data_IF_723249249468
#
_entry.id   IF_723249249468
#
_cell.length_a   1.000
_cell.length_b   1.000
_cell.length_c   1.000
_cell.angle_alpha   90.00
_cell.angle_beta   90.00
_cell.angle_gamma   90.00
#
_symmetry.space_group_name_H-M   'P 1'
#
loop_
_entity.id
_entity.type
_entity.pdbx_description
1 polymer ?
#
# COMPACT_ATOMS: atom_id res chain seq x y z
N UNK A 1 11.61 15.17 4.48
CA UNK A 1 11.46 16.32 3.10
C UNK A 1 10.38 16.92 4.05
N UNK A 2 10.66 18.41 3.89
CA UNK A 2 9.78 19.40 4.20
C UNK A 2 9.13 20.16 3.33
N UNK A 3 8.02 20.58 2.35
CA UNK A 3 7.72 21.29 1.47
C UNK A 3 7.24 22.70 1.92
N UNK A 4 8.67 23.55 1.42
CA UNK A 4 8.20 25.06 2.04
C UNK A 4 7.06 25.40 1.82
N UNK A 5 6.04 24.92 0.69
CA UNK A 5 4.85 25.69 0.05
C UNK A 5 3.86 24.26 -0.41
N UNK A 6 2.90 23.74 0.31
CA UNK A 6 2.43 22.68 0.51
C UNK A 6 0.91 23.17 -0.74
N UNK A 7 0.88 22.28 -1.65
CA UNK A 7 -0.42 22.60 -2.12
C UNK A 7 -1.66 22.43 -1.02
N UNK A 8 -2.62 23.62 -0.89
CA UNK A 8 -3.68 23.74 0.26
C UNK A 8 -4.85 23.91 -0.41
N UNK A 9 -6.03 23.55 -0.04
CA UNK A 9 -7.21 23.82 -0.41
C UNK A 9 -8.08 24.96 0.88
N UNK A 10 -8.77 25.88 0.31
CA UNK A 10 -9.37 26.58 1.66
C UNK A 10 -10.49 25.93 1.95
N UNK A 11 -11.15 25.96 3.14
CA UNK A 11 -12.59 25.51 3.38
C UNK A 11 -13.68 26.17 2.98
N UNK A 12 -13.81 27.17 1.92
CA UNK A 12 -15.03 27.41 0.88
C UNK A 12 -14.32 27.25 -0.57
N UNK A 13 -13.61 26.18 -1.16
CA UNK A 13 -12.89 25.37 -2.02
C UNK A 13 -14.21 24.20 -1.82
N UNK A 14 -15.02 24.38 -3.45
CA UNK A 14 -15.66 22.89 -3.81
C UNK A 14 -14.93 21.69 -4.11
N UNK A 15 -15.54 21.00 -3.60
CA UNK A 15 -15.07 19.37 -3.74
C UNK A 15 -13.98 18.84 -5.69
N UNK A 16 -14.64 19.81 -6.22
CA UNK A 16 -14.32 19.34 -7.58
C UNK A 16 -12.91 20.20 -7.91
N UNK A 17 -12.69 21.60 -6.90
CA UNK A 17 -11.55 22.30 -7.34
C UNK A 17 -10.82 21.58 -6.24
N UNK A 18 -11.25 21.01 -5.40
CA UNK A 18 -10.21 20.23 -4.30
C UNK A 18 -9.47 19.14 -5.31
N UNK A 19 -10.48 18.16 -6.29
CA UNK A 19 -10.20 17.19 -6.92
C UNK A 19 -9.43 17.78 -8.08
N UNK A 20 -9.19 18.81 -8.81
CA UNK A 20 -8.93 19.48 -9.56
C UNK A 20 -7.22 19.84 -9.36
N UNK A 21 -7.29 20.38 -8.22
CA UNK A 21 -5.64 20.86 -7.51
C UNK A 21 -5.06 19.78 -7.34
N UNK A 22 -5.48 18.66 -6.53
CA UNK A 22 -4.75 17.22 -6.02
C UNK A 22 -4.28 16.68 -7.70
N UNK A 23 -5.30 16.20 -8.65
CA UNK A 23 -4.65 15.77 -9.86
C UNK A 23 -3.65 16.58 -10.64
N UNK A 24 -3.64 17.76 -10.48
CA UNK A 24 -3.13 18.39 -11.69
C UNK A 24 -1.18 18.88 -10.41
N UNK A 25 -1.35 18.58 -9.00
CA UNK A 25 -0.26 18.57 -8.40
C UNK A 25 -0.14 17.28 -7.81
N UNK A 26 -0.70 15.94 -8.40
CA UNK A 26 -0.03 15.07 -7.99
C UNK A 26 0.11 14.44 -7.02
N UNK A 27 -0.99 15.34 -6.05
CA UNK A 27 -0.90 15.21 -4.55
C UNK A 27 -2.07 14.11 -4.24
N UNK A 28 -2.67 13.05 -2.60
CA UNK A 28 -3.42 12.23 -2.65
C UNK A 28 -3.62 12.87 -1.24
N UNK A 29 -3.39 13.67 -0.79
CA UNK A 29 -3.90 14.79 0.54
C UNK A 29 -3.77 15.93 0.54
N UNK A 30 -4.90 16.88 0.31
CA UNK A 30 -4.58 18.23 0.72
C UNK A 30 -4.91 18.99 2.20
N UNK A 31 -4.40 19.56 2.90
CA UNK A 31 -4.54 20.35 3.81
C UNK A 31 -5.82 21.31 3.51
N UNK A 32 -7.11 21.59 4.50
CA UNK A 32 -7.89 22.41 4.32
C UNK A 32 -7.86 23.52 5.37
N UNK A 33 -7.53 24.32 4.45
CA UNK A 33 -7.51 26.04 5.53
C UNK A 33 -8.64 26.88 5.74
N UNK A 34 -8.57 27.43 7.15
CA UNK A 34 -9.65 28.18 7.23
C UNK A 34 -8.95 30.00 6.54
N UNK A 35 -9.70 30.86 6.92
CA UNK A 35 -9.43 31.88 5.86
C UNK A 35 -8.66 32.75 7.12
N UNK A 36 -7.58 32.57 8.50
CA UNK A 36 -6.43 32.45 8.91
C UNK A 36 -5.60 31.76 8.16
N UNK A 37 -5.80 30.32 7.45
CA UNK A 37 -4.41 29.72 7.32
C UNK A 37 -4.21 28.78 8.19
N UNK A 38 -5.10 28.49 9.49
CA UNK A 38 -5.19 27.54 10.18
C UNK A 38 -5.73 25.61 9.25
N UNK A 39 -5.04 25.10 9.15
CA UNK A 39 -5.02 23.99 9.29
C UNK A 39 -6.25 23.48 9.71
N UNK A 40 -7.95 23.27 9.43
CA UNK A 40 -8.82 22.54 10.21
C UNK A 40 -9.12 21.10 9.54
N UNK A 41 -8.78 20.73 8.21
CA UNK A 41 -8.93 19.23 7.95
C UNK A 41 -7.80 18.62 7.05
N UNK A 42 -7.25 17.66 7.05
CA UNK A 42 -6.85 17.13 5.78
C UNK A 42 -7.50 15.94 4.50
N UNK A 43 -8.08 16.66 3.17
CA UNK A 43 -9.22 16.16 2.51
C UNK A 43 -7.78 14.56 1.77
N UNK A 44 -8.27 13.75 1.47
CA UNK A 44 -8.04 12.77 0.60
C UNK A 44 -8.60 12.75 -0.30
N UNK A 45 -8.13 12.72 -1.42
CA UNK A 45 -8.23 12.72 -2.64
C UNK A 45 -9.29 11.14 -3.17
N UNK A 46 -9.13 9.98 -2.97
CA UNK A 46 -9.75 8.94 -2.78
C UNK A 46 -11.31 9.20 -1.98
N UNK A 47 -11.05 10.05 -1.12
CA UNK A 47 -12.60 10.21 -0.46
C UNK A 47 -13.36 10.84 -1.50
N UNK A 48 -12.71 12.06 -1.79
CA UNK A 48 -13.59 12.86 -2.55
C UNK A 48 -13.89 12.33 -3.95
N UNK A 49 -13.23 11.60 -4.38
CA UNK A 49 -13.49 11.04 -5.93
C UNK A 49 -14.27 9.62 -5.31
N UNK A 50 -14.63 9.33 -4.29
CA UNK A 50 -15.70 8.24 -4.35
C UNK A 50 -14.82 6.84 -4.88
N UNK A 51 -13.90 6.81 -4.35
CA UNK A 51 -13.12 5.62 -4.94
C UNK A 51 -14.02 4.22 -4.73
N UNK A 52 -14.65 3.84 -5.74
CA UNK A 52 -15.51 2.04 -5.29
C UNK A 52 -14.74 1.64 -4.34
N UNK A 53 -14.89 1.01 -3.31
CA UNK A 53 -14.22 -0.14 -2.87
C UNK A 53 -14.24 -1.05 -3.69
N UNK A 54 -13.07 -1.40 -3.87
CA UNK A 54 -12.92 -2.81 -5.23
C UNK A 54 -12.95 -4.29 -4.09
N UNK A 55 -13.73 -4.80 -4.84
CA UNK A 55 -13.78 -6.40 -4.16
C UNK A 55 -12.27 -7.55 -4.11
N UNK A 56 -11.44 -6.74 -4.86
CA UNK A 56 -10.44 -7.92 -5.54
C UNK A 56 -9.25 -7.93 -3.93
N UNK A 57 -8.74 -8.78 -3.80
CA UNK A 57 -8.09 -8.68 -2.26
C UNK A 57 -6.66 -8.87 -2.96
N UNK A 58 -6.25 -8.52 -1.66
CA UNK A 58 -4.38 -8.00 -2.20
C UNK A 58 -3.71 -9.04 -0.95
N UNK A 59 -3.14 -9.85 -1.39
CA UNK A 59 -2.19 -10.46 -0.31
C UNK A 59 -0.50 -9.75 -0.13
N UNK A 60 -0.20 -9.68 0.81
CA UNK A 60 0.99 -9.01 1.07
C UNK A 60 1.68 -9.81 1.90
N UNK A 61 3.39 -10.43 1.27
CA UNK A 61 3.74 -11.53 1.39
C UNK A 61 5.10 -11.02 2.71
N UNK A 62 4.54 -11.00 4.03
CA UNK A 62 5.31 -10.74 5.22
C UNK A 62 6.16 -11.55 5.48
N UNK A 63 6.28 -13.05 5.59
CA UNK A 63 6.84 -14.34 6.52
C UNK A 63 8.49 -14.21 6.62
N UNK A 64 9.40 -13.00 5.93
CA UNK A 64 10.37 -12.97 5.41
C UNK A 64 11.34 -12.84 6.92
N UNK A 65 12.39 -13.53 7.35
CA UNK A 65 13.50 -13.08 8.76
C UNK A 65 13.65 -12.24 8.33
N UNK A 66 14.47 -11.21 7.14
CA UNK A 66 14.99 -10.07 7.04
C UNK A 66 16.60 -10.62 7.72
N UNK A 67 17.30 -11.80 7.15
CA UNK A 67 18.37 -11.87 7.05
C UNK A 67 19.73 -11.10 7.21
N UNK A 68 19.49 -10.25 5.70
CA UNK A 68 20.48 -9.66 5.11
C UNK A 68 20.19 -8.27 5.62
N UNK A 69 19.09 -8.09 6.28
CA UNK A 69 19.67 -6.57 6.65
C UNK A 69 20.35 -6.18 8.32
N UNK A 70 20.49 -7.16 9.10
CA UNK A 70 20.99 -7.39 10.51
C UNK A 70 22.02 -6.38 10.58
N UNK A 71 21.62 -5.56 11.78
CA UNK A 71 21.45 -5.76 12.83
C UNK A 71 19.94 -5.24 12.96
N UNK A 72 19.41 -4.49 11.59
CA UNK A 72 18.62 -3.38 12.28
C UNK A 72 17.04 -4.56 11.87
N UNK A 73 17.15 -5.85 11.07
CA UNK A 73 16.17 -6.51 11.47
C UNK A 73 15.88 -8.00 12.74
N UNK A 74 16.92 -7.49 13.89
CA UNK A 74 17.55 -8.34 14.37
C UNK A 74 15.87 -8.40 15.82
N UNK A 75 15.48 -7.26 15.85
CA UNK A 75 14.41 -6.68 17.14
C UNK A 75 13.13 -6.63 16.70
N UNK A 76 13.44 -5.72 14.86
CA UNK A 76 11.77 -5.65 13.94
C UNK A 76 11.94 -6.48 13.06
N UNK A 77 10.75 -6.99 13.11
CA UNK A 77 10.51 -7.67 11.46
C UNK A 77 10.64 -6.23 10.27
N UNK A 78 11.32 -7.06 9.17
CA UNK A 78 11.53 -6.26 8.18
C UNK A 78 10.22 -5.03 7.62
N UNK A 79 9.23 -5.70 7.55
CA UNK A 79 7.78 -4.84 7.19
C UNK A 79 7.54 -3.39 7.67
N UNK A 80 8.06 -3.50 8.95
CA UNK A 80 8.04 -2.71 10.04
C UNK A 80 8.89 -1.37 10.29
N UNK A 81 10.34 -2.18 9.54
CA UNK A 81 11.36 -0.80 9.85
C UNK A 81 10.79 0.47 8.72
N UNK A 82 11.17 1.54 9.04
CA UNK A 82 10.85 2.73 8.82
C UNK A 82 11.34 2.98 7.53
N UNK A 83 11.11 3.92 6.47
CA UNK A 83 11.42 4.36 5.74
C UNK A 83 10.85 6.17 5.55
N UNK A 84 11.62 7.02 5.98
CA UNK A 84 11.17 8.14 5.91
C UNK A 84 10.87 8.23 7.80
N UNK A 85 9.14 8.25 8.01
CA UNK A 85 8.07 8.40 9.69
C UNK A 85 7.56 7.23 9.77
N UNK A 86 7.22 6.57 8.66
CA UNK A 86 6.43 5.36 8.36
C UNK A 86 6.94 3.60 8.36
N UNK A 87 6.45 2.53 8.77
CA UNK A 87 6.91 1.59 8.29
C UNK A 87 6.39 1.10 6.84
N UNK A 88 7.51 0.54 6.25
CA UNK A 88 6.94 0.26 4.75
C UNK A 88 6.00 -0.28 4.69
N UNK A 89 5.52 -1.82 5.18
CA UNK A 89 4.07 -2.09 4.93
C UNK A 89 3.04 -0.96 4.97
N UNK A 90 3.30 0.22 6.25
CA UNK A 90 2.18 0.78 6.19
C UNK A 90 1.83 1.81 5.06
N UNK A 91 3.13 1.93 4.73
CA UNK A 91 3.11 2.80 2.58
C UNK A 91 2.55 2.29 2.02
N UNK A 92 2.63 0.81 1.78
CA UNK A 92 1.97 0.15 0.57
C UNK A 92 0.72 -0.63 1.15
N UNK A 93 0.31 -0.69 2.30
CA UNK A 93 -0.89 -0.71 2.30
C UNK A 93 -2.11 0.67 2.19
N UNK A 94 -1.50 1.86 2.08
CA UNK A 94 -2.05 3.14 2.22
C UNK A 94 -2.27 3.51 0.58
N UNK A 95 -0.92 2.79 0.24
CA UNK A 95 -1.38 3.14 -1.53
C UNK A 95 -2.21 2.47 -2.40
N UNK A 96 -2.58 1.02 -1.60
CA UNK A 96 -3.59 0.17 -2.10
C UNK A 96 -5.15 0.57 -1.53
N UNK A 97 -5.34 1.28 -0.65
CA UNK A 97 -5.99 1.47 0.14
C UNK A 97 -6.48 3.17 -0.83
N UNK A 98 -5.57 3.73 -1.40
CA UNK A 98 -5.70 4.77 -1.78
C UNK A 98 -6.37 4.20 -3.41
N UNK A 99 -5.92 3.85 -4.23
CA UNK A 99 -6.57 2.86 -5.26
C UNK A 99 -7.93 2.17 -4.74
N UNK A 100 -8.53 1.96 -3.74
CA UNK A 100 -9.88 1.54 -3.67
C UNK A 100 -9.31 0.22 -3.38
N UNK A 101 -8.41 -0.34 -2.75
CA UNK A 101 -8.18 -1.78 -2.20
C UNK A 101 -8.51 -2.07 -0.86
N UNK A 102 -8.94 -2.24 -0.20
CA UNK A 102 -9.25 -2.46 0.73
C UNK A 102 -9.46 -3.92 1.74
N UNK A 103 -9.84 -4.77 0.78
CA UNK A 103 -9.44 -6.23 1.43
C UNK A 103 -8.07 -6.55 1.95
N UNK A 104 -7.50 -6.63 2.62
CA UNK A 104 -5.78 -6.92 2.46
C UNK A 104 -5.27 -8.28 3.04
N UNK A 105 -4.93 -9.69 3.00
CA UNK A 105 -4.46 -10.49 3.42
C UNK A 105 -2.69 -10.20 3.81
N UNK A 106 -2.71 -10.63 5.20
CA UNK A 106 -0.79 -10.23 5.16
C UNK A 106 -0.40 -11.99 5.77
N UNK A 107 0.71 -12.70 4.81
CA UNK A 107 1.53 -13.78 5.42
C UNK A 107 2.27 -13.66 6.77
N UNK A 108 2.23 -13.86 7.02
CA UNK A 108 3.09 -13.82 8.56
C UNK A 108 4.09 -15.42 8.97
N UNK A 109 5.21 -14.81 9.20
CA UNK A 109 5.83 -16.20 9.91
C UNK A 109 6.75 -15.10 10.94
N UNK A 110 8.19 -14.53 10.70
CA UNK A 110 9.09 -13.86 12.01
C UNK A 110 8.45 -13.33 12.29
N UNK A 111 8.37 -13.01 13.82
CA UNK A 111 7.97 -11.59 14.42
C UNK A 111 6.37 -11.32 13.74
N UNK A 112 5.81 -11.86 13.52
CA UNK A 112 4.06 -11.73 13.30
C UNK A 112 3.29 -11.30 14.08
N UNK A 113 3.59 -11.44 14.98
CA UNK A 113 2.86 -10.15 16.37
C UNK A 113 3.07 -9.07 16.65
N UNK A 114 4.26 -8.54 16.05
CA UNK A 114 4.48 -7.38 16.03
C UNK A 114 3.74 -6.60 14.86
N UNK A 115 3.42 -7.52 13.80
CA UNK A 115 2.97 -6.78 12.66
C UNK A 115 1.47 -6.65 12.97
N UNK A 116 1.05 -7.71 13.82
CA UNK A 116 -0.29 -7.81 14.20
C UNK A 116 -0.76 -6.66 15.15
N UNK A 117 0.33 -6.34 15.92
CA UNK A 117 -0.37 -5.45 17.22
C UNK A 117 -0.19 -4.12 16.28
N UNK A 118 1.15 -3.67 14.99
CA UNK A 118 1.01 -2.63 14.88
C UNK A 118 -0.41 -2.46 13.75
N UNK A 119 -0.64 -3.11 13.30
CA UNK A 119 -2.31 -3.17 12.33
C UNK A 119 -3.41 -3.26 12.86
N UNK A 120 -3.68 -4.36 13.88
CA UNK A 120 -4.40 -4.75 14.31
C UNK A 120 -5.70 -5.15 12.97
N UNK A 121 -6.64 -5.20 13.11
CA UNK A 121 -7.55 -5.30 11.90
C UNK A 121 -7.90 -4.53 10.80
N UNK A 122 -6.92 -3.38 10.73
CA UNK A 122 -6.41 -2.31 9.62
C UNK A 122 -7.84 -1.46 9.66
N UNK A 123 -8.53 -1.03 10.54
CA UNK A 123 -9.75 -0.10 10.66
C UNK A 123 -8.81 1.33 10.83
N UNK A 124 -8.01 1.40 11.25
CA UNK A 124 -6.69 2.60 11.50
C UNK A 124 -6.29 3.30 10.25
N UNK A 125 -6.20 2.26 9.15
CA UNK A 125 -5.59 2.61 8.12
C UNK A 125 -7.10 2.55 6.92
N UNK A 126 -8.29 2.52 7.14
CA UNK A 126 -9.30 2.28 5.91
C UNK A 126 -9.41 0.91 5.35
N UNK A 127 -8.91 0.02 5.49
CA UNK A 127 -8.43 -1.24 5.50
C UNK A 127 -9.29 -2.43 6.13
N UNK A 128 -9.59 -3.32 5.69
CA UNK A 128 -9.81 -4.59 6.55
C UNK A 128 -8.44 -5.59 6.38
N UNK A 129 -8.02 -5.90 7.58
CA UNK A 129 -6.60 -6.94 7.25
C UNK A 129 -7.40 -8.43 8.01
N UNK A 130 -6.51 -9.31 7.11
CA UNK A 130 -6.78 -10.71 7.56
C UNK A 130 -4.96 -11.48 7.43
N UNK A 131 -5.25 -12.45 8.25
CA UNK A 131 -3.59 -12.92 8.68
C UNK A 131 -3.57 -14.25 8.64
N UNK A 132 -2.77 -14.61 7.53
CA UNK A 132 -2.28 -16.03 7.39
C UNK A 132 -0.87 -16.73 8.42
N UNK A 133 -0.93 -17.77 8.97
CA UNK A 133 0.21 -17.64 9.66
C UNK A 133 1.06 -18.97 8.74
N UNK A 134 2.35 -18.86 8.38
CA UNK A 134 3.63 -19.41 7.94
C UNK A 134 3.72 -20.65 9.13
N UNK A 135 3.48 -21.62 9.55
CA UNK A 135 4.42 -22.63 9.92
C UNK A 135 5.74 -23.17 9.73
N UNK A 136 6.15 -22.88 8.59
CA UNK A 136 7.10 -23.12 7.81
C UNK A 136 7.15 -22.69 6.80
N UNK A 137 8.57 -22.54 6.01
CA UNK A 137 8.86 -21.77 5.06
C UNK A 137 8.40 -22.49 4.04
N UNK A 138 7.47 -21.60 2.68
CA UNK A 138 6.71 -22.09 1.98
C UNK A 138 7.35 -21.33 0.37
N UNK A 139 8.31 -20.58 0.84
CA UNK A 139 8.80 -19.92 -0.23
C UNK A 139 7.80 -18.40 -0.64
N UNK A 140 7.96 -17.74 -1.76
CA UNK A 140 8.06 -16.45 -2.06
C UNK A 140 6.37 -16.24 -2.13
N UNK A 141 5.57 -17.28 -2.71
CA UNK A 141 4.38 -17.48 -2.86
C UNK A 141 3.33 -18.85 -2.18
N UNK A 142 4.20 -19.55 -1.36
CA UNK A 142 3.53 -20.59 -0.99
C UNK A 142 2.42 -20.32 0.54
N UNK A 143 2.44 -19.46 1.00
CA UNK A 143 1.30 -19.12 1.22
C UNK A 143 0.03 -19.24 1.17
N UNK A 144 0.40 -18.29 -0.39
CA UNK A 144 -1.59 -18.47 -1.10
C UNK A 144 -2.21 -20.36 -0.77
N UNK A 145 -1.50 -21.05 -0.54
CA UNK A 145 -1.98 -22.56 -0.32
C UNK A 145 -2.71 -21.95 1.05
N UNK A 146 -2.20 -21.88 2.12
CA UNK A 146 -2.95 -21.42 3.42
C UNK A 146 -4.60 -20.57 3.54
N UNK A 147 -4.84 -19.77 2.72
CA UNK A 147 -5.68 -19.24 2.19
C UNK A 147 -6.58 -20.08 2.05
N UNK A 148 -7.53 -20.22 2.92
CA UNK A 148 -8.71 -21.12 3.11
C UNK A 148 -10.04 -20.38 1.79
N UNK A 149 -10.39 -18.91 1.94
CA UNK A 149 -11.21 -18.41 1.32
C UNK A 149 -10.36 -17.91 0.01
N UNK A 150 -10.33 -18.62 -1.01
CA UNK A 150 -9.44 -18.03 -1.92
C UNK A 150 -10.36 -17.26 -2.86
N UNK A 151 -9.80 -16.20 -3.15
CA UNK A 151 -10.10 -15.25 -4.42
C UNK A 151 -10.96 -15.74 -5.68
N UNK A 152 -12.12 -15.49 -6.09
CA UNK A 152 -12.72 -15.91 -6.93
C UNK A 152 -12.35 -15.11 -8.48
N UNK A 153 -12.07 -13.90 -8.18
CA UNK A 153 -11.50 -12.48 -8.54
C UNK A 153 -10.18 -12.76 -8.60
N UNK A 154 -9.77 -11.77 -9.81
CA UNK A 154 -8.27 -11.38 -10.00
C UNK A 154 -7.56 -10.33 -8.55
N UNK A 155 -6.78 -10.73 -8.60
CA UNK A 155 -6.47 -10.90 -6.48
C UNK A 155 -4.81 -10.31 -6.91
N UNK A 156 -3.95 -9.51 -6.04
CA UNK A 156 -2.88 -9.17 -6.20
C UNK A 156 -2.01 -9.87 -5.07
N UNK A 157 -0.55 -10.12 -5.44
CA UNK A 157 0.21 -10.71 -4.41
C UNK A 157 1.29 -10.03 -4.67
N UNK A 158 1.64 -9.39 -3.65
CA UNK A 158 2.80 -8.42 -3.87
C UNK A 158 3.98 -8.72 -2.06
N UNK A 159 4.85 -8.67 -2.42
CA UNK A 159 5.83 -8.73 -0.96
C UNK A 159 5.92 -7.14 -0.38
N UNK A 160 5.85 -7.69 1.15
CA UNK A 160 5.30 -6.63 2.21
C UNK A 160 6.95 -5.61 2.25
N UNK A 161 7.89 -5.99 1.69
CA UNK A 161 9.10 -4.62 1.79
C UNK A 161 9.49 -4.09 0.11
N UNK A 162 8.73 -4.38 -0.69
CA UNK A 162 8.70 -3.73 -1.81
C UNK A 162 7.80 -1.98 -2.26
N UNK A 163 8.93 -1.21 -2.30
CA UNK A 163 8.14 0.10 -2.51
C UNK A 163 7.90 0.60 -3.75
N UNK A 164 7.01 0.67 -4.74
CA UNK A 164 6.59 1.54 -5.53
C UNK A 164 5.55 2.49 -5.62
N UNK A 165 5.67 3.14 -7.20
CA UNK A 165 4.75 4.00 -7.55
C UNK A 165 3.85 3.42 -8.59
N UNK A 166 3.31 1.98 -8.82
CA UNK A 166 2.72 1.36 -9.76
C UNK A 166 0.81 1.70 -9.31
N UNK A 167 0.35 2.25 -10.57
CA UNK A 167 -1.00 2.03 -10.24
C UNK A 167 -1.67 1.48 -10.29
N UNK A 168 -1.94 0.51 -9.01
CA UNK A 168 -2.73 -0.45 -8.85
C UNK A 168 -4.06 -0.79 -9.74
N UNK A 169 -4.66 0.47 -9.95
CA UNK A 169 -6.29 0.43 -10.71
C UNK A 169 -5.47 0.29 -12.30
N UNK A 170 -4.92 1.13 -12.69
CA UNK A 170 -4.61 0.71 -14.13
C UNK A 170 -3.72 -0.93 -14.10
N UNK A 171 -3.04 -1.20 -13.27
CA UNK A 171 -2.88 -2.69 -13.57
C UNK A 171 -3.60 -3.66 -13.55
N UNK A 172 -5.50 -3.50 -12.63
CA UNK A 172 -6.31 -4.43 -12.59
C UNK A 172 -6.61 -3.98 -14.13
N UNK A 173 -7.18 -3.23 -14.46
CA UNK A 173 -7.49 -2.80 -15.72
C UNK A 173 -6.67 -3.36 -17.03
N UNK A 174 -5.46 -3.38 -16.67
CA UNK A 174 -5.08 -4.09 -17.93
C UNK A 174 -4.85 -5.70 -17.71
N UNK A 175 -4.66 -6.24 -16.73
CA UNK A 175 -5.13 -7.30 -16.64
C UNK A 175 -6.08 -8.07 -16.97
N UNK A 176 -7.45 -7.50 -16.69
CA UNK A 176 -8.50 -7.91 -17.17
C UNK A 176 -8.87 -7.37 -18.88
N UNK A 177 -7.91 -6.71 -18.99
CA UNK A 177 -8.02 -6.26 -20.20
C UNK A 177 -7.35 -7.25 -21.75
N UNK A 178 -6.59 -7.67 -21.13
CA UNK A 178 -5.15 -8.88 -21.66
C UNK A 178 -5.46 -9.88 -21.68
N UNK A 179 -6.81 -10.61 -20.50
CA UNK A 179 -7.34 -11.84 -20.38
C UNK A 179 -6.58 -12.89 -20.04
N UNK A 180 -5.16 -12.29 -19.64
CA UNK A 180 -4.22 -13.27 -18.88
C UNK A 180 -4.62 -13.67 -17.59
N UNK A 181 -4.01 -15.00 -17.47
CA UNK A 181 -4.01 -15.95 -16.18
C UNK A 181 -3.28 -15.22 -15.19
N UNK A 182 -1.85 -14.27 -15.31
CA UNK A 182 -1.36 -13.71 -14.51
C UNK A 182 -0.67 -12.60 -15.36
N UNK A 183 -0.29 -11.43 -14.53
CA UNK A 183 0.29 -10.79 -15.06
C UNK A 183 1.64 -9.84 -13.84
N UNK A 184 2.47 -10.02 -14.57
CA UNK A 184 3.67 -9.47 -13.75
C UNK A 184 3.99 -7.90 -13.90
N UNK A 185 4.61 -7.16 -12.98
CA UNK A 185 4.90 -6.03 -13.04
C UNK A 185 6.81 -5.93 -12.96
N UNK A 186 7.27 -5.98 -13.63
CA UNK A 186 8.33 -6.38 -14.48
C UNK A 186 9.77 -4.55 -14.48
N UNK A 187 10.47 -4.50 -14.13
CA UNK A 187 11.43 -2.82 -14.32
C UNK A 187 12.86 -4.14 -15.40
N UNK A 188 12.81 -3.28 -16.54
CA UNK A 188 14.09 -3.06 -17.31
C UNK A 188 15.05 -2.81 -15.87
N UNK A 189 16.91 -3.23 -15.53
CA UNK A 189 17.75 -2.61 -15.65
C UNK A 189 18.83 -2.79 -17.16
N UNK A 190 19.33 -1.52 -17.45
CA UNK A 190 20.70 -1.72 -18.13
C UNK A 190 21.82 -1.69 -16.94
N UNK A 191 22.51 -2.79 -17.16
CA UNK A 191 24.24 -2.70 -16.62
C UNK A 191 25.39 -2.48 -17.37
N UNK A 192 25.73 -1.85 -17.75
CA UNK A 192 26.96 -1.40 -18.14
C UNK A 192 28.56 -1.77 -17.84
N UNK A 193 28.60 -3.37 -18.28
CA UNK A 193 29.97 -3.44 -17.30
C UNK A 193 30.65 -2.45 -17.80
N UNK A 194 31.93 -2.13 -17.43
CA UNK A 194 32.89 -1.66 -18.10
C UNK A 194 34.14 -2.42 -18.09
N UNK A 195 34.70 -2.66 -19.49
CA UNK A 195 36.23 -3.07 -19.94
C UNK A 195 36.89 -2.35 -19.72
#
# INVERSE_FOLDING_TARGET
LYFKNPTIASINDSNERIIQKAISKQVYQIPVVDDEGIVVDIVNLATLLNITKKRNRVILMAGGLGTRLRPLTQDIPKPLLKVGNKPILETIIKNFANHGFVNITISLNYKGEMIKDYFGDGSNFGVNIDYVEENMRLGTAGALSLIENKPNEAFFVMNADLLTDVNFSHLLDFHSFSNSDATMCVREYEYQVPY
#
